data_IF_066060703238
#
_entry.id   IF_066060703238
#
_cell.length_a   1.000
_cell.length_b   1.000
_cell.length_c   1.000
_cell.angle_alpha   90.00
_cell.angle_beta   90.00
_cell.angle_gamma   90.00
#
_symmetry.space_group_name_H-M   'P 1'
#
loop_
_entity.id
_entity.type
_entity.pdbx_description
1 polymer ?
#
# COMPACT_ATOMS: atom_id res chain seq x y z
N UNK A 1 -11.03 19.88 -0.21
CA UNK A 1 -11.13 18.20 0.50
C UNK A 1 -12.49 17.31 -0.57
N UNK A 2 -13.68 18.07 -1.13
CA UNK A 2 -14.34 17.13 -1.81
C UNK A 2 -13.43 16.66 -2.63
N UNK A 3 -12.50 17.37 -3.48
CA UNK A 3 -12.01 16.98 -4.76
C UNK A 3 -10.28 15.99 -4.12
N UNK A 4 -9.96 16.13 -2.98
CA UNK A 4 -8.91 15.44 -2.55
C UNK A 4 -9.51 14.16 -2.08
N UNK A 5 -10.93 14.01 -1.45
CA UNK A 5 -11.29 12.80 -0.88
C UNK A 5 -11.73 11.83 -2.60
N UNK A 6 -12.16 12.27 -3.33
CA UNK A 6 -12.49 11.59 -4.65
C UNK A 6 -11.09 11.56 -5.73
N UNK A 7 -10.29 12.37 -5.42
CA UNK A 7 -8.88 11.74 -6.12
C UNK A 7 -8.20 10.40 -5.28
N UNK A 8 -8.44 10.42 -3.77
CA UNK A 8 -8.03 9.82 -2.94
C UNK A 8 -8.30 8.61 -2.75
N UNK A 9 -9.99 8.27 -2.92
CA UNK A 9 -10.70 7.49 -3.59
C UNK A 9 -10.56 6.79 -4.91
N UNK A 10 -10.51 7.39 -5.63
CA UNK A 10 -9.90 7.09 -7.09
C UNK A 10 -8.80 6.60 -7.43
N UNK A 11 -6.97 7.22 -6.22
CA UNK A 11 -5.99 6.45 -6.73
C UNK A 11 -6.03 5.10 -6.02
N UNK A 12 -6.80 4.86 -4.70
CA UNK A 12 -7.47 3.89 -4.02
C UNK A 12 -8.06 2.45 -4.96
N UNK A 13 -8.98 2.99 -5.46
CA UNK A 13 -9.94 2.26 -6.39
C UNK A 13 -8.96 1.78 -7.52
N UNK A 14 -7.98 2.06 -8.33
CA UNK A 14 -6.71 2.08 -9.13
C UNK A 14 -5.93 0.84 -8.09
N UNK A 15 -5.40 1.70 -6.95
CA UNK A 15 -3.82 0.61 -6.63
C UNK A 15 -4.86 -1.05 -5.80
N UNK A 16 -6.21 -0.47 -5.28
CA UNK A 16 -6.84 -2.22 -5.37
C UNK A 16 -7.34 -3.00 -6.70
N UNK A 17 -7.67 -2.47 -7.85
CA UNK A 17 -7.54 -2.96 -8.49
C UNK A 17 -6.26 -4.03 -8.73
N UNK A 18 -5.38 -2.18 -9.10
CA UNK A 18 -4.16 -3.55 -9.63
C UNK A 18 -3.57 -4.73 -8.65
N UNK A 19 -3.58 -4.36 -7.33
CA UNK A 19 -3.74 -5.28 -6.25
C UNK A 19 -4.13 -6.66 -6.38
N UNK A 20 -5.55 -6.39 -7.29
CA UNK A 20 -6.17 -7.77 -7.47
C UNK A 20 -5.71 -8.45 -8.72
N UNK A 21 -5.53 -7.69 -9.79
CA UNK A 21 -5.12 -8.44 -10.72
C UNK A 21 -3.45 -9.35 -10.56
N UNK A 22 -2.95 -8.46 -9.80
CA UNK A 22 -1.36 -8.65 -10.07
C UNK A 22 -1.03 -10.33 -8.40
N UNK A 23 -1.99 -10.02 -7.65
CA UNK A 23 -2.06 -10.47 -6.64
C UNK A 23 -1.24 -12.02 -6.24
N UNK A 24 -2.33 -12.68 -6.88
CA UNK A 24 -2.01 -14.45 -7.24
C UNK A 24 -0.54 -14.94 -8.23
N UNK A 25 0.07 -13.82 -9.37
CA UNK A 25 1.14 -14.17 -9.86
C UNK A 25 2.15 -13.63 -8.85
N UNK A 26 1.94 -12.64 -7.85
CA UNK A 26 2.47 -12.31 -7.02
C UNK A 26 3.25 -13.34 -6.16
N UNK A 27 1.91 -14.04 -5.09
CA UNK A 27 1.92 -15.19 -4.33
C UNK A 27 2.71 -16.76 -5.06
N UNK A 28 2.28 -16.66 -6.85
CA UNK A 28 2.96 -17.87 -6.88
C UNK A 28 4.36 -17.79 -7.38
N UNK A 29 4.56 -16.87 -7.51
CA UNK A 29 5.99 -16.15 -7.52
C UNK A 29 6.95 -16.68 -5.99
N UNK A 30 6.41 -16.08 -5.15
CA UNK A 30 6.49 -16.41 -3.86
C UNK A 30 6.56 -17.82 -3.36
N UNK A 31 5.78 -18.54 -4.04
CA UNK A 31 5.73 -19.59 -3.20
C UNK A 31 6.48 -21.17 -4.30
N UNK A 32 7.21 -20.08 -5.27
CA UNK A 32 8.32 -20.74 -6.47
C UNK A 32 9.32 -21.46 -5.53
N UNK A 33 9.78 -22.67 -5.39
CA UNK A 33 10.30 -23.70 -4.94
C UNK A 33 12.00 -23.28 -5.86
N UNK A 34 13.08 -23.12 -4.39
CA UNK A 34 14.36 -23.38 -4.94
C UNK A 34 14.93 -24.62 -5.50
N UNK A 35 15.13 -24.98 -7.22
CA UNK A 35 15.81 -26.01 -7.48
C UNK A 35 17.17 -26.39 -6.89
N UNK A 36 17.14 -27.31 -6.62
CA UNK A 36 18.48 -28.05 -5.63
C UNK A 36 19.86 -27.74 -6.95
N UNK A 37 20.28 -28.49 -8.05
CA UNK A 37 20.82 -28.16 -9.05
C UNK A 37 21.25 -28.08 -10.24
N UNK A 38 20.06 -28.00 -10.87
CA UNK A 38 20.50 -27.89 -13.06
C UNK A 38 19.79 -26.96 -13.40
N UNK A 39 18.24 -26.46 -13.06
CA UNK A 39 17.49 -25.46 -13.67
C UNK A 39 17.22 -23.93 -13.10
N UNK A 40 18.03 -23.57 -12.64
CA UNK A 40 17.55 -22.12 -11.71
C UNK A 40 16.71 -21.06 -12.84
N UNK A 41 17.21 -21.15 -13.99
CA UNK A 41 16.67 -19.89 -15.31
C UNK A 41 15.41 -19.57 -15.38
N UNK A 42 14.70 -20.73 -15.12
CA UNK A 42 12.91 -20.58 -14.99
C UNK A 42 12.61 -20.24 -14.24
N UNK A 43 12.65 -19.98 -12.93
CA UNK A 43 12.22 -20.14 -12.49
C UNK A 43 12.38 -18.45 -11.27
N UNK A 44 13.80 -18.38 -11.95
CA UNK A 44 14.54 -16.50 -11.33
C UNK A 44 14.01 -15.89 -11.97
N UNK A 45 14.06 -15.87 -13.57
CA UNK A 45 13.30 -14.81 -14.85
C UNK A 45 11.53 -15.13 -14.30
N UNK A 46 10.94 -15.84 -13.71
CA UNK A 46 9.52 -15.84 -13.65
C UNK A 46 9.63 -14.93 -11.89
N UNK A 47 10.46 -15.23 -11.06
CA UNK A 47 10.56 -14.39 -9.52
C UNK A 47 11.16 -12.92 -10.06
N UNK A 48 11.56 -12.71 -10.91
CA UNK A 48 12.41 -11.63 -11.40
C UNK A 48 11.47 -10.62 -11.99
N UNK A 49 10.44 -11.13 -13.30
CA UNK A 49 9.55 -10.46 -13.46
C UNK A 49 8.43 -10.40 -12.27
N UNK A 50 7.86 -10.76 -11.90
CA UNK A 50 6.97 -10.82 -10.61
C UNK A 50 7.45 -9.40 -9.42
N UNK A 51 8.69 -9.80 -9.55
CA UNK A 51 9.51 -8.46 -8.84
C UNK A 51 8.95 -7.25 -9.11
N UNK A 52 9.91 -7.28 -10.14
CA UNK A 52 10.06 -6.19 -10.89
C UNK A 52 9.19 -5.41 -11.91
N UNK A 53 8.05 -6.35 -12.92
CA UNK A 53 7.21 -5.80 -13.43
C UNK A 53 5.78 -5.59 -12.51
N UNK A 54 5.38 -6.02 -11.74
CA UNK A 54 4.62 -6.15 -10.58
C UNK A 54 4.26 -5.64 -9.28
N UNK A 55 5.50 -6.36 -8.48
CA UNK A 55 5.34 -6.30 -7.34
C UNK A 55 5.86 -4.79 -6.56
N UNK A 56 6.90 -4.55 -7.02
CA UNK A 56 7.95 -2.82 -6.97
C UNK A 56 7.44 -1.90 -7.59
N UNK A 57 6.29 -2.02 -8.69
CA UNK A 57 5.26 -1.21 -9.09
C UNK A 57 4.53 -0.36 -7.90
N UNK A 58 3.75 -1.97 -7.49
CA UNK A 58 2.81 -1.59 -7.15
C UNK A 58 2.84 -1.15 -5.87
N UNK A 59 4.47 -1.81 -4.79
CA UNK A 59 4.76 -0.76 -4.03
C UNK A 59 4.95 0.64 -3.94
N UNK A 60 5.72 0.67 -4.96
CA UNK A 60 5.91 2.26 -5.00
C UNK A 60 4.83 2.99 -5.46
N UNK A 61 3.44 2.68 -6.44
CA UNK A 61 2.54 3.35 -6.41
C UNK A 61 1.37 3.39 -4.81
N UNK A 62 1.20 2.41 -4.30
CA UNK A 62 0.80 2.32 -2.92
C UNK A 62 1.63 2.80 -2.01
N UNK A 63 2.56 3.11 -1.82
CA UNK A 63 3.38 4.43 -1.18
C UNK A 63 3.61 5.62 -1.16
N UNK A 64 3.18 5.88 -2.98
CA UNK A 64 3.65 7.82 -3.19
C UNK A 64 2.20 7.83 -3.02
N UNK A 65 0.78 7.31 -2.63
CA UNK A 65 -0.25 7.56 -2.50
C UNK A 65 -0.53 8.11 -1.12
N UNK A 66 0.13 7.09 0.21
CA UNK A 66 0.26 7.05 1.31
C UNK A 66 0.91 8.77 1.30
N UNK A 67 2.20 8.27 0.95
CA UNK A 67 2.90 9.55 1.25
C UNK A 67 2.20 11.57 0.74
N UNK A 68 1.72 11.57 -0.30
CA UNK A 68 0.67 12.20 -1.31
C UNK A 68 -0.21 12.65 0.31
N UNK A 69 -0.67 11.60 0.43
CA UNK A 69 -2.11 12.28 1.67
C UNK A 69 -1.71 11.88 2.95
N UNK A 70 -0.13 12.06 3.71
CA UNK A 70 0.11 11.79 4.86
C UNK A 70 -0.36 13.47 5.78
N UNK A 71 0.67 14.07 5.01
CA UNK A 71 1.06 15.49 5.24
C UNK A 71 -0.92 15.84 5.45
N UNK A 72 -1.88 15.75 4.86
CA UNK A 72 -3.48 16.03 4.64
C UNK A 72 -3.50 15.15 6.14
N UNK A 73 -3.52 14.19 6.53
CA UNK A 73 -3.98 13.43 7.45
C UNK A 73 -3.32 14.11 8.63
N UNK A 74 -2.42 13.86 8.69
CA UNK A 74 -1.62 14.86 10.08
C UNK A 74 -2.36 16.11 10.16
N UNK A 75 -2.28 16.89 9.29
CA UNK A 75 -3.33 18.18 9.69
C UNK A 75 -4.80 17.75 9.94
N UNK A 76 -5.49 17.15 9.78
CA UNK A 76 -6.57 16.69 10.12
C UNK A 76 -7.15 16.14 11.40
N UNK A 77 -6.08 15.15 11.99
CA UNK A 77 -5.63 14.49 13.23
C UNK A 77 -5.07 15.63 14.06
N UNK A 78 -3.95 16.55 13.52
CA UNK A 78 -3.59 17.79 14.66
C UNK A 78 -4.82 18.61 14.64
N UNK A 79 -5.23 19.14 13.85
CA UNK A 79 -7.06 20.00 14.27
C UNK A 79 -8.12 19.22 14.78
N UNK A 80 -7.88 17.88 14.89
CA UNK A 80 -8.92 17.32 15.92
C UNK A 80 -8.55 17.15 17.35
N UNK A 81 -7.53 16.70 17.86
CA UNK A 81 -6.56 17.09 18.61
C UNK A 81 -6.86 18.27 19.51
N UNK A 82 -6.37 19.27 18.73
CA UNK A 82 -6.41 20.96 19.24
C UNK A 82 -7.89 21.42 19.51
N UNK A 83 -8.88 20.73 19.00
CA UNK A 83 -10.15 21.06 19.18
C UNK A 83 -10.93 20.23 20.26
N UNK A 84 -10.31 19.09 20.68
CA UNK A 84 -10.72 18.20 21.83
C UNK A 84 -10.07 19.03 22.78
N UNK A 85 -8.90 18.76 23.00
CA UNK A 85 -8.32 20.25 23.52
C UNK A 85 -9.01 21.35 24.27
N UNK A 86 -9.50 22.39 23.56
CA UNK A 86 -9.85 23.05 23.78
C UNK A 86 -11.23 23.37 23.92
N UNK A 87 -12.27 22.36 23.31
CA UNK A 87 -13.40 22.68 23.53
C UNK A 87 -14.07 20.94 23.93
N UNK A 88 -13.02 20.04 24.54
CA UNK A 88 -13.78 18.84 25.46
C UNK A 88 -14.90 17.73 24.69
N UNK A 89 -15.84 17.30 25.18
CA UNK A 89 -16.79 16.95 24.77
C UNK A 89 -18.05 17.61 23.58
N UNK A 90 -18.17 18.89 23.89
CA UNK A 90 -18.54 19.54 22.97
C UNK A 90 -18.04 19.97 21.31
N UNK A 91 -16.93 19.12 21.35
CA UNK A 91 -16.39 19.09 20.01
C UNK A 91 -17.38 18.27 18.82
N UNK A 92 -17.82 17.53 19.40
CA UNK A 92 -19.26 16.61 19.05
C UNK A 92 -19.95 17.42 17.72
N UNK A 93 -20.08 19.01 17.73
CA UNK A 93 -20.07 19.91 17.04
C UNK A 93 -19.67 20.10 15.98
N UNK A 94 -18.60 19.78 15.72
CA UNK A 94 -17.42 19.74 14.77
C UNK A 94 -17.25 18.74 14.10
N UNK A 95 -18.11 17.76 14.27
CA UNK A 95 -17.61 16.49 13.44
C UNK A 95 -17.34 16.39 11.90
N UNK A 96 -16.83 15.70 10.99
CA UNK A 96 -17.33 15.90 10.08
C UNK A 96 -17.29 14.32 9.28
N UNK A 97 -18.37 13.66 8.80
CA UNK A 97 -18.09 12.30 8.05
C UNK A 97 -16.81 12.07 7.27
N UNK A 98 -16.68 13.33 6.00
CA UNK A 98 -15.96 13.78 5.47
C UNK A 98 -14.67 13.30 5.42
N UNK A 99 -14.39 14.43 6.74
CA UNK A 99 -12.59 14.32 7.09
C UNK A 99 -12.78 12.62 7.74
N UNK A 100 -13.35 12.32 8.43
CA UNK A 100 -12.94 10.65 8.50
C UNK A 100 -12.89 9.41 7.74
N UNK A 101 -13.98 10.00 6.59
CA UNK A 101 -13.97 9.22 5.51
C UNK A 101 -12.64 9.25 4.68
N UNK A 102 -12.38 10.76 4.88
CA UNK A 102 -10.50 10.75 4.21
C UNK A 102 -9.54 9.88 5.09
N UNK A 103 -9.71 9.77 6.42
CA UNK A 103 -8.49 9.05 6.95
C UNK A 103 -8.67 7.81 7.09
N UNK A 104 -9.82 7.23 7.27
CA UNK A 104 -10.18 5.69 6.82
C UNK A 104 -9.54 5.06 4.89
N UNK A 105 -9.58 6.03 4.38
CA UNK A 105 -8.73 5.89 2.92
C UNK A 105 -7.37 5.83 3.11
N UNK A 106 -7.07 7.02 3.66
CA UNK A 106 -5.29 6.97 4.01
C UNK A 106 -4.93 6.12 4.75
N UNK A 107 -5.50 5.94 5.75
CA UNK A 107 -5.34 4.18 7.07
C UNK A 107 -5.38 2.89 5.76
N UNK A 108 -6.39 2.63 5.10
CA UNK A 108 -5.96 1.40 4.47
C UNK A 108 -5.17 1.10 3.20
N UNK A 109 -5.03 2.47 2.41
CA UNK A 109 -4.09 2.23 1.46
C UNK A 109 -2.80 2.19 2.19
N UNK A 110 -2.25 2.87 3.72
CA UNK A 110 -1.33 2.48 4.62
C UNK A 110 -1.44 1.21 4.56
N UNK A 111 -2.09 0.40 4.92
CA UNK A 111 -2.16 -1.24 5.47
C UNK A 111 -2.01 -1.89 4.53
N UNK A 112 -2.51 -1.35 3.33
CA UNK A 112 -2.03 -2.24 1.61
C UNK A 112 -0.35 -2.26 1.14
N UNK A 113 -0.28 -0.35 1.53
CA UNK A 113 1.16 -0.17 0.95
C UNK A 113 2.14 -1.00 2.08
N UNK A 114 1.98 -1.39 2.56
CA UNK A 114 3.06 -1.69 4.16
C UNK A 114 2.73 -3.36 3.49
N UNK A 115 1.78 -4.12 3.35
CA UNK A 115 1.76 -5.62 3.03
C UNK A 115 2.21 -5.65 2.26
N UNK A 116 1.94 -5.07 0.90
CA UNK A 116 3.11 -4.91 -0.45
C UNK A 116 4.39 -4.58 0.12
N UNK A 117 4.85 -3.88 0.28
CA UNK A 117 6.10 -3.96 0.75
C UNK A 117 6.64 -5.48 1.33
N UNK A 118 6.22 -5.33 2.18
CA UNK A 118 6.30 -6.92 3.07
C UNK A 118 6.90 -7.78 2.44
N UNK A 119 5.67 -8.18 0.74
CA UNK A 119 5.68 -9.37 -0.12
C UNK A 119 6.59 -8.78 -0.88
N UNK A 120 6.95 -7.72 -1.33
CA UNK A 120 8.25 -7.24 -2.09
C UNK A 120 9.73 -7.73 -1.23
N UNK A 121 9.82 -7.73 0.11
CA UNK A 121 10.78 -7.96 0.63
C UNK A 121 11.36 -9.87 0.89
N UNK A 122 9.93 -10.42 0.49
CA UNK A 122 9.51 -11.16 0.67
C UNK A 122 10.31 -12.40 -0.29
N UNK A 123 9.92 -11.77 -1.77
CA UNK A 123 9.71 -11.98 -3.25
C UNK A 123 12.04 -11.80 -3.45
N UNK A 124 12.32 -10.47 -3.14
CA UNK A 124 13.65 -10.26 -3.06
C UNK A 124 14.40 -11.10 -2.51
N UNK A 125 14.17 -11.56 -0.84
CA UNK A 125 14.74 -12.37 -0.46
C UNK A 125 14.69 -13.68 -0.57
N UNK A 126 13.71 -14.35 -2.00
CA UNK A 126 13.46 -15.09 -2.53
C UNK A 126 14.66 -15.14 -3.75
N UNK A 127 14.42 -14.06 -4.83
CA UNK A 127 15.05 -14.00 -5.69
C UNK A 127 16.78 -13.70 -5.37
N UNK A 128 17.31 -12.98 -4.86
CA UNK A 128 18.54 -13.25 -4.08
C UNK A 128 18.83 -14.56 -3.73
N UNK A 129 17.95 -15.79 -2.86
CA UNK A 129 18.41 -17.41 -2.62
C UNK A 129 18.74 -17.93 -4.04
N UNK A 130 17.63 -17.12 -5.04
CA UNK A 130 17.49 -17.86 -6.14
C UNK A 130 19.12 -17.72 -7.34
N UNK A 131 19.44 -16.66 -7.12
CA UNK A 131 20.74 -15.75 -7.83
C UNK A 131 22.15 -16.17 -7.37
N UNK A 132 22.20 -16.57 -6.04
CA UNK A 132 22.87 -17.60 -5.10
C UNK A 132 23.23 -19.04 -5.76
#
# INVERSE_FOLDING_TARGET
MSDEISAASLLMAVVAILYGAWYQEIVDAANTTVPAKHDKHKPLAAVEKALFTRCLPLAFMAVMLVLVFSPTLVGIVGHAVSVLREHGLAAYGAYSSVRTAFCVVVLVGGGIAGHVCWMALGLAGLWRRLKA
#
